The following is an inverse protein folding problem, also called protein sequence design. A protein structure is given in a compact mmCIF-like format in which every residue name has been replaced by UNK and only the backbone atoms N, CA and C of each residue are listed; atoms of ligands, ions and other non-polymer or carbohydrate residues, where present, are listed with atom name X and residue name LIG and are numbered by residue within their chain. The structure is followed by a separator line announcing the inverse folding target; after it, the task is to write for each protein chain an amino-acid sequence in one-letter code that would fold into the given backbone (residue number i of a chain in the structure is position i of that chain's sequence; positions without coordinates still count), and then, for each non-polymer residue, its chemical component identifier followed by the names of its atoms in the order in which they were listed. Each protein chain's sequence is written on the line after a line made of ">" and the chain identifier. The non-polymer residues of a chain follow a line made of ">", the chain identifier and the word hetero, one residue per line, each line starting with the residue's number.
data_IF_400124993592
#
_entry.id   IF_400124993592
#
_cell.length_a   1.000
_cell.length_b   1.000
_cell.length_c   1.000
_cell.angle_alpha   90.00
_cell.angle_beta   90.00
_cell.angle_gamma   90.00
#
_symmetry.space_group_name_H-M   'P 1'
#
loop_
_entity.id
_entity.type
_entity.pdbx_description
1 polymer ?
#
# COMPACT_ATOMS: atom_id res chain seq x y z
N UNK A 1 14.32 -11.87 15.15
CA UNK A 1 14.26 -11.47 13.12
C UNK A 1 15.86 -11.28 12.95
N UNK A 2 16.18 -11.87 11.77
CA UNK A 2 17.22 -11.27 11.01
C UNK A 2 16.83 -9.67 10.49
N UNK A 3 18.45 -9.46 10.29
CA UNK A 3 18.22 -7.56 10.22
C UNK A 3 17.92 -7.54 8.11
N UNK A 4 17.23 -6.96 7.49
CA UNK A 4 17.50 -6.40 6.30
C UNK A 4 17.35 -4.97 6.01
N UNK A 5 18.47 -4.30 6.47
CA UNK A 5 18.87 -3.77 4.61
C UNK A 5 19.94 -4.24 4.51
N UNK A 6 20.36 -4.66 2.84
CA UNK A 6 19.91 -4.09 1.57
C UNK A 6 20.85 -4.26 0.09
N UNK A 7 19.83 -3.97 -1.05
CA UNK A 7 20.90 -3.59 -1.86
C UNK A 7 20.23 -2.33 -2.33
N UNK A 8 21.05 -1.18 -1.45
CA UNK A 8 20.96 0.07 -1.95
C UNK A 8 21.38 1.24 -0.53
N UNK A 9 21.18 2.79 -1.01
CA UNK A 9 21.38 3.80 0.07
C UNK A 9 19.77 4.07 0.62
N UNK A 10 19.30 2.95 1.20
CA UNK A 10 17.58 2.87 1.91
C UNK A 10 18.49 3.90 3.30
N UNK A 11 17.33 5.18 3.91
CA UNK A 11 17.89 5.99 4.86
C UNK A 11 17.18 5.20 5.90
N UNK A 12 18.05 5.12 7.13
CA UNK A 12 18.07 4.57 8.44
C UNK A 12 16.84 4.46 9.08
N UNK A 13 16.18 5.51 8.73
CA UNK A 13 14.80 6.11 9.47
C UNK A 13 13.77 6.41 8.20
N UNK A 14 14.03 5.22 7.84
CA UNK A 14 12.71 5.33 6.36
C UNK A 14 11.17 4.73 7.33
N UNK A 15 11.22 3.88 7.52
CA UNK A 15 10.08 3.02 8.57
C UNK A 15 9.60 4.12 9.58
N UNK A 16 10.19 5.03 10.08
CA UNK A 16 10.22 6.35 10.91
C UNK A 16 9.54 7.49 10.34
N UNK A 17 10.00 7.26 9.08
CA UNK A 17 9.35 8.89 8.26
C UNK A 17 8.10 8.72 8.22
N UNK A 18 7.33 10.28 8.63
CA UNK A 18 6.06 10.69 9.25
C UNK A 18 6.21 11.77 7.81
N UNK A 19 6.17 11.56 6.80
CA UNK A 19 6.10 12.48 5.18
C UNK A 19 5.05 11.74 4.72
N UNK A 20 4.28 10.64 5.07
CA UNK A 20 2.64 10.09 4.86
C UNK A 20 2.00 11.26 4.71
N UNK A 21 0.95 11.53 3.56
CA UNK A 21 0.12 12.38 4.48
C UNK A 21 -1.15 11.43 4.01
N UNK A 22 -2.07 11.81 4.60
CA UNK A 22 -3.20 11.14 5.34
C UNK A 22 -4.70 10.95 4.26
N UNK A 23 -4.81 10.36 3.72
CA UNK A 23 -5.76 10.04 2.58
C UNK A 23 -7.12 9.57 3.02
N UNK A 24 -7.05 8.67 3.88
CA UNK A 24 -8.77 8.45 4.30
C UNK A 24 -8.27 7.56 5.43
N UNK A 25 -9.10 7.46 6.98
CA UNK A 25 -8.87 6.96 8.23
C UNK A 25 -10.35 7.12 8.88
N UNK A 26 -10.47 5.94 9.25
CA UNK A 26 -11.48 5.46 9.94
C UNK A 26 -11.41 5.46 11.10
N UNK A 27 -12.34 5.24 12.67
CA UNK A 27 -12.28 5.00 13.97
C UNK A 27 -11.27 5.66 14.60
N UNK A 28 -9.97 5.03 15.58
CA UNK A 28 -9.14 5.61 16.03
C UNK A 28 -7.84 6.45 14.67
N UNK A 29 -7.85 6.21 13.48
CA UNK A 29 -7.28 6.68 12.57
C UNK A 29 -7.74 7.84 11.71
N UNK A 30 -9.26 8.09 12.68
CA UNK A 30 -10.14 9.34 11.66
C UNK A 30 -9.35 10.62 11.49
N UNK A 31 -9.28 11.52 11.32
CA UNK A 31 -8.31 12.81 10.95
C UNK A 31 -9.07 13.91 10.41
N UNK A 32 -9.34 14.97 10.99
CA UNK A 32 -9.36 16.39 9.78
C UNK A 32 -8.65 16.81 9.25
N UNK A 33 -7.29 16.33 9.00
CA UNK A 33 -6.80 16.31 7.95
C UNK A 33 -6.29 15.97 7.31
N UNK A 34 -6.92 15.20 6.78
CA UNK A 34 -7.52 13.74 5.45
C UNK A 34 -7.40 14.26 4.28
N UNK A 35 -6.38 13.92 3.11
CA UNK A 35 -7.25 15.32 1.61
C UNK A 35 -7.34 13.88 0.65
N UNK A 36 -8.65 13.97 0.46
CA UNK A 36 -9.07 12.66 -0.28
C UNK A 36 -8.73 13.30 -1.85
N UNK A 37 -8.01 14.24 -2.38
CA UNK A 37 -7.74 14.66 -3.55
C UNK A 37 -6.83 14.07 -4.26
N UNK A 38 -5.74 13.68 -3.26
CA UNK A 38 -4.47 13.15 -2.98
C UNK A 38 -4.54 11.45 -3.67
N UNK A 39 -5.53 11.16 -3.72
CA UNK A 39 -5.95 9.98 -4.59
C UNK A 39 -5.42 10.13 -6.04
N UNK A 40 -5.91 10.99 -6.55
CA UNK A 40 -6.34 11.56 -8.06
C UNK A 40 -5.05 11.18 -9.12
N UNK A 41 -5.27 10.26 -9.35
CA UNK A 41 -4.12 9.90 -10.86
C UNK A 41 -3.61 10.90 -11.54
N UNK A 42 -2.40 10.83 -11.68
CA UNK A 42 -1.65 12.07 -12.32
C UNK A 42 -1.34 12.88 -11.10
N UNK A 43 -1.23 13.19 -10.01
CA UNK A 43 -0.89 13.58 -8.82
C UNK A 43 0.14 13.30 -8.65
N UNK A 44 1.44 14.20 -7.57
CA UNK A 44 2.66 14.47 -7.05
C UNK A 44 3.10 12.65 -6.47
N UNK A 45 1.37 12.60 -5.80
CA UNK A 45 1.56 11.04 -4.98
C UNK A 45 1.36 9.74 -5.53
N UNK A 46 0.53 9.71 -6.77
CA UNK A 46 -0.45 8.81 -7.28
C UNK A 46 0.42 9.08 -9.03
N UNK A 47 1.68 8.94 -9.84
CA UNK A 47 2.00 8.65 -10.47
C UNK A 47 1.16 7.53 -11.13
N UNK A 48 0.50 8.86 -12.53
CA UNK A 48 0.25 7.67 -13.74
C UNK A 48 1.28 6.61 -14.51
N UNK A 49 2.48 6.66 -14.31
CA UNK A 49 3.61 5.72 -14.60
C UNK A 49 3.75 4.20 -13.26
N UNK A 50 2.99 4.75 -12.30
CA UNK A 50 3.47 3.70 -11.42
C UNK A 50 4.44 3.77 -10.43
N UNK A 51 5.48 3.31 -9.81
CA UNK A 51 6.53 3.46 -8.97
C UNK A 51 6.15 4.22 -7.70
N UNK A 52 4.85 3.94 -7.35
CA UNK A 52 4.19 4.80 -5.99
C UNK A 52 4.15 3.92 -4.67
N UNK A 53 3.89 4.50 -3.40
CA UNK A 53 3.80 3.90 -2.63
C UNK A 53 2.13 4.09 -1.65
N UNK A 54 1.90 3.31 -1.03
CA UNK A 54 0.46 3.22 -0.45
C UNK A 54 0.69 3.19 1.05
N UNK A 55 0.69 3.48 1.63
CA UNK A 55 0.75 2.67 3.34
C UNK A 55 -0.96 2.90 3.96
N UNK A 56 -1.05 1.52 5.38
CA UNK A 56 -2.11 0.98 5.73
C UNK A 56 -1.64 1.06 7.19
N UNK A 57 -1.69 1.92 8.12
CA UNK A 57 -1.46 1.53 9.17
C UNK A 57 -2.67 0.76 10.11
N UNK A 58 -2.75 0.38 11.05
CA UNK A 58 -3.77 -0.65 11.91
C UNK A 58 -3.31 -0.76 13.63
N UNK A 59 -3.34 0.33 14.11
CA UNK A 59 -2.75 -0.23 15.69
C UNK A 59 -3.70 -1.99 16.37
N UNK A 60 -4.68 -1.43 15.80
CA UNK A 60 -5.57 -2.60 16.80
C UNK A 60 -5.69 -3.81 15.58
N UNK A 61 -4.82 -4.31 14.73
CA UNK A 61 -4.64 -5.34 13.91
C UNK A 61 -3.75 -6.41 14.56
N UNK A 62 -3.73 -7.68 13.76
CA UNK A 62 -2.68 -8.61 13.84
C UNK A 62 -1.80 -7.96 13.85
N UNK A 63 -0.42 -8.55 14.18
CA UNK A 63 0.84 -7.98 13.85
C UNK A 63 1.27 -7.79 12.81
N UNK A 64 1.16 -8.87 11.94
CA UNK A 64 1.27 -8.80 10.49
C UNK A 64 0.47 -7.86 9.47
N UNK A 65 -0.31 -7.29 9.85
CA UNK A 65 -1.13 -6.37 9.12
C UNK A 65 -1.67 -4.78 10.26
N UNK A 66 -0.69 -4.64 11.05
CA UNK A 66 -0.36 -2.79 11.76
C UNK A 66 -0.17 -2.14 10.49
N UNK A 67 1.13 -2.39 9.67
CA UNK A 67 1.67 -1.88 8.69
C UNK A 67 1.51 -2.68 7.60
N UNK A 68 1.15 -1.99 6.35
CA UNK A 68 1.46 -2.77 4.97
C UNK A 68 1.80 -1.32 4.11
N UNK A 69 2.83 -1.50 3.33
CA UNK A 69 3.01 -0.64 2.32
C UNK A 69 2.94 -1.70 1.29
N UNK A 70 1.60 -0.99 0.38
CA UNK A 70 1.40 -1.36 -0.87
C UNK A 70 2.79 -0.61 -1.92
N UNK A 71 3.21 -1.20 -3.06
CA UNK A 71 3.99 -0.81 -3.85
C UNK A 71 3.38 -1.17 -5.60
N UNK A 72 2.95 0.23 -6.05
CA UNK A 72 2.69 0.10 -7.38
C UNK A 72 4.26 -0.24 -8.41
N UNK A 73 3.99 -1.58 -9.24
CA UNK A 73 4.96 -1.51 -10.20
C UNK A 73 4.90 -1.19 -11.61
N UNK A 74 3.57 -1.54 -12.07
CA UNK A 74 2.92 -0.81 -13.44
C UNK A 74 2.18 0.46 -13.51
N UNK A 75 2.25 0.98 -14.60
CA UNK A 75 0.80 2.02 -15.12
C UNK A 75 -0.01 2.07 -14.85
N UNK A 76 -0.31 2.93 -14.42
CA UNK A 76 -2.20 2.70 -13.40
C UNK A 76 -2.81 3.17 -15.30
N UNK A 77 -3.89 2.32 -15.24
CA UNK A 77 -4.76 2.53 -16.69
C UNK A 77 -5.31 3.70 -16.45
N UNK A 78 -5.82 3.81 -17.95
CA UNK A 78 -6.70 5.20 -17.68
C UNK A 78 -7.97 4.68 -16.75
N UNK A 79 -8.51 5.72 -16.40
CA UNK A 79 -9.67 5.84 -15.01
C UNK A 79 -9.91 5.22 -14.48
N UNK A 80 -7.97 4.59 -13.84
CA UNK A 80 -8.28 3.79 -12.76
C UNK A 80 -8.41 4.61 -11.32
N UNK A 81 -9.46 3.78 -10.38
CA UNK A 81 -9.98 5.13 -9.48
C UNK A 81 -9.44 4.21 -8.26
N UNK A 82 -8.09 4.65 -7.86
CA UNK A 82 -7.45 4.02 -6.78
C UNK A 82 -8.11 4.04 -5.17
N UNK A 83 -9.03 5.17 -5.15
CA UNK A 83 -9.74 5.31 -3.96
C UNK A 83 -10.85 4.13 -4.14
N UNK A 84 -11.43 3.87 -4.84
CA UNK A 84 -11.95 2.69 -5.17
C UNK A 84 -11.82 1.52 -4.82
N UNK A 85 -10.86 1.54 -5.35
CA UNK A 85 -9.74 0.41 -5.04
C UNK A 85 -9.39 -0.21 -3.49
N UNK A 86 -9.00 1.23 -2.65
CA UNK A 86 -8.51 1.10 -1.43
C UNK A 86 -9.75 0.51 -0.61
N UNK A 87 -10.54 1.79 -0.80
CA UNK A 87 -11.87 1.72 0.45
C UNK A 87 -13.15 1.05 -0.08
N UNK A 88 -13.51 0.20 -1.76
CA UNK A 88 -14.45 0.20 -1.74
C UNK A 88 -14.64 -1.40 -1.87
N UNK A 89 -13.66 -1.49 -3.21
CA UNK A 89 -13.32 -3.06 -3.50
C UNK A 89 -11.98 -3.27 -4.02
N UNK A 90 -11.30 -4.45 -3.52
CA UNK A 90 -10.11 -4.73 -3.51
C UNK A 90 -10.09 -5.54 -4.66
N UNK A 91 -9.91 -5.53 -6.19
CA UNK A 91 -9.81 -5.60 -7.24
C UNK A 91 -8.96 -6.45 -7.94
N UNK A 92 -9.04 -7.30 -8.90
CA UNK A 92 -7.98 -7.88 -9.36
C UNK A 92 -7.63 -7.36 -10.73
N UNK A 93 -8.76 -6.44 -11.32
CA UNK A 93 -8.50 -5.73 -12.53
C UNK A 93 -7.42 -5.18 -12.81
N UNK A 94 -6.60 -5.08 -13.57
CA UNK A 94 -5.06 -4.02 -13.39
C UNK A 94 -4.84 -4.39 -12.17
N UNK A 95 -4.65 -4.90 -11.35
CA UNK A 95 -4.36 -4.92 -9.56
C UNK A 95 -3.99 -6.69 -9.13
N UNK A 96 -3.41 -6.95 -9.83
CA UNK A 96 -2.17 -8.63 -9.25
C UNK A 96 -1.21 -8.74 -8.60
N UNK A 97 -1.39 -9.55 -7.46
CA UNK A 97 -0.30 -9.27 -6.61
C UNK A 97 1.11 -10.28 -7.54
N UNK A 98 2.72 -9.70 -7.58
CA UNK A 98 3.39 -9.66 -8.04
C UNK A 98 3.25 -9.43 -9.15
N UNK A 99 2.47 -8.86 -9.88
CA UNK A 99 2.36 -8.28 -11.67
C UNK A 99 2.23 -7.22 -11.34
N UNK A 100 1.61 -6.33 -10.75
CA UNK A 100 0.99 -5.00 -10.95
C UNK A 100 1.09 -4.23 -9.38
N UNK A 101 1.53 -4.93 -8.33
CA UNK A 101 1.63 -4.61 -7.03
C UNK A 101 2.35 -5.29 -6.47
N UNK A 102 2.98 -5.14 -5.42
CA UNK A 102 3.72 -5.97 -4.25
C UNK A 102 3.21 -5.63 -2.79
N UNK A 103 3.25 -6.02 -1.91
CA UNK A 103 3.25 -5.43 -0.43
C UNK A 103 4.38 -5.92 0.13
N UNK A 104 4.41 -4.78 1.36
CA UNK A 104 5.54 -5.43 2.06
C UNK A 104 5.45 -5.15 3.98
N UNK A 105 5.98 -5.24 5.13
CA UNK A 105 5.14 -4.81 6.55
C UNK A 105 6.41 -4.00 6.42
N UNK A 106 7.03 -2.54 5.72
CA UNK A 106 7.71 -1.88 6.07
C UNK A 106 8.10 -1.33 4.90
N UNK A 107 8.66 0.04 4.86
CA UNK A 107 8.91 1.16 4.11
C UNK A 107 10.21 0.42 3.30
N UNK A 108 11.33 0.37 4.42
CA UNK A 108 12.27 -0.01 3.66
C UNK A 108 12.37 -1.58 2.95
N UNK A 109 11.92 -2.45 3.42
CA UNK A 109 11.20 -4.21 2.48
C UNK A 109 10.83 -3.53 1.48
N UNK A 110 10.11 -2.52 1.20
CA UNK A 110 9.69 -1.91 -0.07
C UNK A 110 10.35 -1.34 -0.80
N UNK A 111 11.36 -0.52 -0.84
CA UNK A 111 12.53 -0.04 -1.22
C UNK A 111 13.67 -0.90 -1.43
N UNK A 112 13.74 -1.47 -0.94
CA UNK A 112 14.53 -2.61 -1.16
C UNK A 112 14.26 -3.91 -1.89
N UNK A 113 12.78 -4.11 -2.45
CA UNK A 113 12.32 -5.16 -3.13
C UNK A 113 12.84 -6.10 -2.52
N UNK A 114 12.33 -6.61 -1.12
CA UNK A 114 12.63 -7.95 -0.51
C UNK A 114 12.15 -8.02 0.45
N UNK A 115 11.66 -9.23 0.63
CA UNK A 115 10.41 -10.04 1.97
C UNK A 115 9.11 -9.29 1.74
N UNK A 116 8.29 -9.28 0.61
CA UNK A 116 7.19 -9.38 -0.35
C UNK A 116 6.34 -10.39 -0.01
N UNK A 117 5.05 -9.59 0.21
CA UNK A 117 4.12 -10.78 0.44
C UNK A 117 3.55 -11.57 -0.42
N UNK A 118 3.25 -12.97 -0.36
CA UNK A 118 3.25 -14.02 -1.22
C UNK A 118 1.51 -14.51 -1.55
N UNK A 119 0.32 -13.76 -0.54
CA UNK A 119 -0.94 -14.20 -0.74
C UNK A 119 -1.26 -12.78 -0.88
N UNK A 120 -2.71 -12.83 -1.50
CA UNK A 120 -3.52 -12.22 -1.66
C UNK A 120 -5.21 -13.01 -2.63
N UNK A 121 -6.40 -12.16 -1.91
CA UNK A 121 -7.97 -12.63 -2.47
C UNK A 121 -8.29 -11.27 -3.33
N UNK A 122 -8.93 -11.50 -3.98
CA UNK A 122 -9.62 -10.13 -4.67
C UNK A 122 -10.87 -10.70 -5.02
N UNK A 123 -11.48 -9.49 -5.57
CA UNK A 123 -13.13 -9.14 -5.87
C UNK A 123 -14.37 -10.05 -5.46
N UNK A 124 -13.85 -9.25 -3.91
CA UNK A 124 -15.11 -9.22 -3.06
C UNK A 124 -15.96 -7.77 -3.10
N UNK A 125 -17.14 -7.88 -3.50
CA UNK A 125 -17.90 -6.53 -3.63
C UNK A 125 -18.38 -5.60 -2.08
N UNK A 126 -17.85 -4.73 -2.21
CA UNK A 126 -17.70 -3.85 -0.77
C UNK A 126 -16.43 -3.51 -0.27
N UNK A 127 -15.78 -4.85 0.11
CA UNK A 127 -14.67 -4.84 0.83
C UNK A 127 -13.14 -4.42 0.08
N UNK A 128 -12.63 -3.26 0.33
CA UNK A 128 -11.57 -3.10 0.36
C UNK A 128 -10.53 -3.23 0.21
N UNK A 129 -9.23 -2.70 0.29
CA UNK A 129 -7.86 -3.18 0.82
C UNK A 129 -7.79 -3.52 2.37
N UNK A 130 -6.85 -4.49 2.93
CA UNK A 130 -6.43 -5.92 1.97
C UNK A 130 -7.09 -6.96 1.50
N UNK A 131 -8.59 -7.12 1.82
CA UNK A 131 -9.54 -8.22 2.24
C UNK A 131 -8.35 -9.01 2.30
N UNK A 132 -8.26 -10.58 2.04
CA UNK A 132 -7.66 -11.90 3.05
C UNK A 132 -5.79 -11.77 2.04
N UNK A 133 -5.09 -10.60 1.69
CA UNK A 133 -3.65 -10.46 1.84
C UNK A 133 -3.16 -10.75 2.72
N UNK A 134 -1.58 -11.63 2.92
CA UNK A 134 -0.84 -12.02 3.76
C UNK A 134 0.74 -12.23 3.57
N UNK A 135 1.20 -12.04 4.71
CA UNK A 135 3.08 -12.57 3.90
C UNK A 135 3.12 -14.01 3.81
N UNK A 136 2.08 -14.97 4.05
CA UNK A 136 1.87 -16.12 3.45
C UNK A 136 0.41 -16.35 3.95
N UNK A 137 0.26 -17.74 2.83
CA UNK A 137 -1.27 -18.48 2.87
C UNK A 137 -1.43 -19.02 3.86
#
# INVERSE_FOLDING_TARGET
>A
GNPAPAPGNIPADVDELTEWQQVFGMGTEASDNTDLTLWGSGSAYIPDTGNFYIRRTCPGCSAAHQDIVYKRLTPLPAEFDVAELFVGTWSSIDNELGVDFELYSSMSYAMAGILSWNFCNYDDHDIGFPRDCGPSR
#
